data_IF_254004810909
#
_entry.id   IF_254004810909
#
_cell.length_a   1.000
_cell.length_b   1.000
_cell.length_c   1.000
_cell.angle_alpha   90.00
_cell.angle_beta   90.00
_cell.angle_gamma   90.00
#
_symmetry.space_group_name_H-M   'P 1'
#
loop_
_entity.id
_entity.type
_entity.pdbx_description
1 polymer ?
#
# COMPACT_ATOMS: atom_id res chain seq x y z
N UNK A 1 11.18 -4.63 9.64
CA UNK A 1 10.92 -4.02 10.83
C UNK A 1 9.34 -3.59 10.63
N UNK A 2 8.76 -3.52 11.34
CA UNK A 2 6.98 -3.26 11.69
C UNK A 2 7.21 -2.29 12.89
N UNK A 3 6.97 -1.02 12.42
CA UNK A 3 6.66 0.33 13.00
C UNK A 3 5.45 0.92 12.96
N UNK A 4 4.90 2.04 13.81
CA UNK A 4 3.85 2.85 13.50
C UNK A 4 4.27 4.04 13.57
N UNK A 5 3.83 5.09 12.93
CA UNK A 5 4.48 6.13 12.63
C UNK A 5 5.42 6.72 13.84
N UNK A 6 4.91 6.95 14.73
CA UNK A 6 6.22 7.49 15.75
C UNK A 6 7.14 6.78 16.09
N UNK A 7 7.79 5.52 15.80
CA UNK A 7 8.45 4.69 16.19
C UNK A 7 9.25 4.40 14.90
N UNK A 8 8.38 4.40 13.60
CA UNK A 8 9.23 4.91 12.00
C UNK A 8 10.06 5.63 12.02
N UNK A 9 9.85 6.67 12.10
CA UNK A 9 10.06 7.92 12.59
C UNK A 9 11.48 8.71 13.03
N UNK A 10 11.25 8.01 14.56
CA UNK A 10 12.39 7.96 15.15
C UNK A 10 13.30 6.95 15.14
N UNK A 11 13.21 5.47 14.25
CA UNK A 11 13.75 4.68 13.75
C UNK A 11 14.94 5.26 12.81
N UNK A 12 14.37 6.01 11.92
CA UNK A 12 14.82 6.04 10.68
C UNK A 12 15.84 7.30 10.65
N UNK A 13 15.12 8.13 11.76
CA UNK A 13 15.83 9.47 12.09
C UNK A 13 17.23 9.43 13.20
N UNK A 14 17.03 7.89 13.90
CA UNK A 14 18.63 7.61 14.84
C UNK A 14 19.37 6.97 14.13
N UNK A 15 19.01 6.12 13.13
CA UNK A 15 19.64 5.53 12.09
C UNK A 15 20.72 6.63 11.20
N UNK A 16 20.04 7.76 10.90
CA UNK A 16 20.92 9.24 10.17
C UNK A 16 21.89 9.39 11.02
N UNK A 17 21.42 9.57 11.95
CA UNK A 17 22.33 10.44 12.88
C UNK A 17 23.06 9.60 13.64
N UNK A 18 23.28 8.46 13.73
CA UNK A 18 24.45 7.73 14.24
C UNK A 18 24.82 7.07 12.58
N UNK A 19 25.12 7.38 11.60
CA UNK A 19 25.44 6.90 10.71
C UNK A 19 25.39 5.26 10.31
N UNK A 20 24.05 4.89 10.89
CA UNK A 20 23.96 3.38 10.89
C UNK A 20 24.03 2.66 9.26
N UNK A 21 24.51 2.21 8.93
CA UNK A 21 24.26 2.43 7.76
C UNK A 21 24.23 0.60 6.86
N UNK A 22 23.42 -0.04 6.49
CA UNK A 22 23.09 -1.47 5.98
C UNK A 22 22.90 -1.15 4.42
N UNK A 23 22.86 -2.51 3.60
CA UNK A 23 22.63 -2.57 2.87
C UNK A 23 21.57 -2.95 1.81
N UNK A 24 20.30 -2.69 2.74
CA UNK A 24 19.39 -1.95 2.98
C UNK A 24 18.60 -1.96 4.46
N UNK A 25 17.27 -1.88 3.71
CA UNK A 25 16.20 -1.70 5.30
C UNK A 25 14.85 -1.67 4.79
N UNK A 26 14.39 -2.98 5.10
CA UNK A 26 13.38 -3.63 4.27
C UNK A 26 12.14 -3.81 5.69
N UNK A 27 11.14 -2.97 5.69
CA UNK A 27 10.23 -2.77 6.37
C UNK A 27 8.86 -3.19 6.08
N UNK A 28 7.52 -3.30 6.76
CA UNK A 28 7.02 -3.86 6.61
C UNK A 28 5.40 -2.33 6.92
N UNK A 29 5.02 -2.49 6.03
CA UNK A 29 3.65 -1.45 6.31
C UNK A 29 3.69 -0.31 7.64
N UNK A 30 2.36 -0.18 7.96
CA UNK A 30 2.79 0.74 8.97
C UNK A 30 2.56 2.07 8.99
N UNK A 31 3.90 2.83 9.71
CA UNK A 31 4.15 4.27 9.83
C UNK A 31 4.40 4.18 8.81
N UNK A 32 5.48 3.25 7.60
CA UNK A 32 6.40 3.46 6.98
C UNK A 32 5.33 3.71 5.52
N UNK A 33 4.21 3.80 5.17
CA UNK A 33 3.54 3.77 4.12
C UNK A 33 2.35 5.24 4.42
N UNK A 34 2.58 6.18 5.41
CA UNK A 34 1.68 7.00 5.46
C UNK A 34 2.20 8.47 5.29
N UNK A 35 1.44 9.37 4.99
CA UNK A 35 2.33 10.48 4.35
C UNK A 35 2.52 11.34 5.37
N UNK A 36 2.12 11.63 6.94
CA UNK A 36 2.81 11.73 7.83
C UNK A 36 4.22 11.53 8.32
N UNK A 37 4.53 10.28 7.76
CA UNK A 37 5.74 9.94 7.62
C UNK A 37 6.78 10.48 6.56
N UNK A 38 6.27 10.55 5.30
CA UNK A 38 6.92 11.28 4.41
C UNK A 38 7.38 12.71 4.61
N UNK A 39 6.31 13.09 4.87
CA UNK A 39 6.08 14.91 5.51
C UNK A 39 7.22 15.22 6.68
N UNK A 40 7.48 14.10 7.14
CA UNK A 40 8.35 14.65 8.62
C UNK A 40 9.78 14.24 8.53
N UNK A 41 10.38 13.04 7.69
CA UNK A 41 11.80 12.62 7.28
C UNK A 41 11.77 12.93 6.31
N UNK A 42 11.18 13.45 5.25
CA UNK A 42 11.48 13.82 3.35
C UNK A 42 12.66 12.46 3.37
N UNK A 43 13.66 13.58 2.49
CA UNK A 43 14.72 12.84 1.77
C UNK A 43 15.03 11.42 2.63
N UNK A 44 15.58 11.51 4.15
CA UNK A 44 15.87 10.29 4.92
C UNK A 44 15.19 9.16 4.48
N UNK A 45 14.02 9.44 4.09
CA UNK A 45 13.37 8.17 3.51
C UNK A 45 13.89 7.21 1.91
N UNK A 46 14.73 7.53 1.35
CA UNK A 46 15.35 7.41 0.05
C UNK A 46 16.12 5.89 0.59
N UNK A 47 15.94 5.24 -0.68
CA UNK A 47 16.12 3.82 -0.83
C UNK A 47 15.18 2.85 0.02
N UNK A 48 14.37 3.73 1.03
CA UNK A 48 13.65 2.59 2.16
C UNK A 48 12.64 1.73 1.17
N UNK A 49 12.97 0.66 1.57
CA UNK A 49 12.35 -0.49 1.21
C UNK A 49 10.77 -0.83 2.59
N UNK A 50 9.51 -1.32 1.63
CA UNK A 50 8.18 -1.29 2.77
C UNK A 50 7.52 -2.35 1.63
N UNK A 51 7.14 -3.85 2.34
CA UNK A 51 5.89 -4.27 1.70
C UNK A 51 5.10 -3.15 1.80
N UNK A 52 3.96 -3.54 0.87
CA UNK A 52 2.78 -2.04 0.11
C UNK A 52 1.56 -3.34 -0.56
N UNK A 53 0.43 -2.49 -0.52
CA UNK A 53 -0.43 -3.42 -1.59
C UNK A 53 -0.91 -2.57 -2.54
N UNK A 54 -0.49 -1.53 -2.46
CA UNK A 54 -0.84 -0.57 -3.60
C UNK A 54 0.51 0.52 -3.97
N UNK A 55 1.16 1.11 -5.01
CA UNK A 55 1.86 2.05 -5.22
C UNK A 55 1.14 2.47 -7.00
N UNK A 56 1.31 3.86 -6.98
CA UNK A 56 0.77 4.32 -8.69
C UNK A 56 1.29 3.75 -9.89
N UNK A 57 2.46 3.24 -9.72
CA UNK A 57 2.75 2.54 -10.92
C UNK A 57 2.62 0.68 -10.96
N UNK A 58 2.15 0.74 -9.64
CA UNK A 58 2.31 -0.96 -9.64
C UNK A 58 0.70 -1.01 -10.15
N UNK A 59 -0.65 -0.23 -10.88
CA UNK A 59 -1.89 0.09 -11.41
C UNK A 59 -2.08 0.54 -12.18
N UNK A 60 -0.88 1.08 -12.75
CA UNK A 60 -0.74 2.25 -14.10
C UNK A 60 -1.68 1.65 -15.41
N UNK A 61 -2.22 0.34 -15.21
CA UNK A 61 -3.04 -0.23 -16.44
C UNK A 61 -4.92 0.04 -16.44
N UNK A 62 -4.63 0.90 -14.59
CA UNK A 62 -6.34 1.34 -14.76
C UNK A 62 -6.15 2.69 -14.45
N UNK A 63 -6.45 3.26 -15.52
CA UNK A 63 -6.93 4.69 -15.72
C UNK A 63 -7.24 4.90 -14.33
N UNK A 64 -9.03 4.64 -14.17
CA UNK A 64 -9.69 5.26 -13.29
C UNK A 64 -9.41 4.86 -11.53
N UNK A 65 -7.92 4.00 -11.24
CA UNK A 65 -7.04 4.14 -9.89
C UNK A 65 -6.41 5.74 -10.18
N UNK A 66 -6.00 6.16 -11.03
CA UNK A 66 -5.24 7.16 -11.19
C UNK A 66 -6.37 8.57 -11.03
N UNK A 67 -7.81 8.31 -11.83
CA UNK A 67 -8.61 9.35 -11.66
C UNK A 67 -8.79 9.46 -9.77
N UNK A 68 -8.79 8.43 -9.00
CA UNK A 68 -9.23 7.76 -7.57
C UNK A 68 -8.32 8.85 -7.03
N UNK A 69 -6.83 8.54 -7.71
CA UNK A 69 -5.60 9.38 -6.91
C UNK A 69 -5.80 11.02 -6.58
N UNK A 70 -6.38 11.45 -8.11
CA UNK A 70 -6.08 12.56 -8.46
C UNK A 70 -7.73 13.13 -7.60
N UNK A 71 -8.73 12.30 -7.10
CA UNK A 71 -9.66 12.73 -6.45
C UNK A 71 -9.60 12.71 -4.91
N UNK A 72 -8.59 12.41 -4.27
CA UNK A 72 -7.86 12.35 -3.13
C UNK A 72 -6.96 13.22 -2.61
N UNK A 73 -6.13 13.85 -3.70
CA UNK A 73 -5.07 15.28 -4.24
C UNK A 73 -6.69 16.75 -3.65
N UNK A 74 -7.22 16.34 -4.41
CA UNK A 74 -8.44 17.25 -4.74
C UNK A 74 -9.16 17.64 -2.67
N UNK A 75 -9.33 16.48 -2.74
CA UNK A 75 -10.31 16.21 -1.21
C UNK A 75 -9.79 16.73 -0.11
N UNK A 76 -8.75 16.31 0.17
CA UNK A 76 -7.80 16.29 1.23
C UNK A 76 -5.96 16.63 1.43
N UNK A 77 -5.68 16.78 -0.01
CA UNK A 77 -4.34 17.80 -0.52
C UNK A 77 -2.83 17.05 -0.06
N UNK A 78 -3.81 15.64 -0.32
CA UNK A 78 -2.11 14.64 -0.56
C UNK A 78 -2.87 13.06 -1.41
N UNK A 79 -2.07 12.39 -2.21
CA UNK A 79 -2.11 11.06 -2.99
C UNK A 79 -2.69 10.18 -2.57
N UNK A 80 -3.13 9.31 -2.85
CA UNK A 80 -3.90 8.01 -1.68
C UNK A 80 -2.34 7.08 -1.76
N UNK A 81 -2.53 6.22 -0.58
CA UNK A 81 -1.36 5.65 0.16
C UNK A 81 -2.12 4.25 0.27
N UNK A 82 -1.07 3.23 0.15
CA UNK A 82 -1.58 1.54 0.69
C UNK A 82 -2.49 1.46 1.97
N UNK A 83 -2.74 2.57 2.67
CA UNK A 83 -3.64 2.57 3.72
C UNK A 83 -5.02 2.94 3.29
N UNK A 84 -4.88 3.69 2.48
CA UNK A 84 -5.99 4.41 1.46
C UNK A 84 -6.79 3.52 0.61
N UNK A 85 -5.68 2.90 -0.15
CA UNK A 85 -6.38 2.17 -1.04
C UNK A 85 -6.73 0.72 -0.51
N UNK A 86 -6.63 0.13 0.32
CA UNK A 86 -7.25 -1.16 1.18
C UNK A 86 -8.81 -0.67 1.84
N UNK A 87 -8.47 0.68 2.41
CA UNK A 87 -9.96 1.51 3.22
C UNK A 87 -10.93 1.08 1.92
N UNK A 88 -10.54 1.78 0.86
CA UNK A 88 -11.53 2.32 -0.14
C UNK A 88 -11.83 0.54 -0.97
N UNK A 89 -10.69 -0.17 -1.26
CA UNK A 89 -11.50 -1.57 -1.46
C UNK A 89 -12.31 -2.50 -0.92
N UNK A 90 -11.92 -2.00 0.69
CA UNK A 90 -12.70 -2.51 1.52
C UNK A 90 -14.42 -2.31 1.18
N UNK A 91 -14.07 -1.13 1.30
CA UNK A 91 -15.87 -0.40 0.79
C UNK A 91 -16.22 -0.74 -0.02
N UNK A 92 -15.64 -0.81 -1.19
CA UNK A 92 -16.21 -1.13 -3.14
C UNK A 92 -16.42 -2.68 -2.72
N UNK A 93 -15.59 -3.71 -1.94
CA UNK A 93 -16.22 -4.92 -1.34
C UNK A 93 -17.28 -5.09 -0.70
N UNK A 94 -17.56 -4.20 -0.08
CA UNK A 94 -18.82 -4.15 0.97
C UNK A 94 -20.25 -3.67 0.02
N UNK A 95 -19.95 -3.03 -0.86
CA UNK A 95 -21.00 -1.95 -1.46
C UNK A 95 -21.53 -3.07 -2.67
N UNK A 96 -20.49 -3.94 -3.46
CA UNK A 96 -20.37 -5.31 -3.90
C UNK A 96 -21.77 -6.00 -3.24
N UNK A 97 -21.25 -6.47 -2.39
CA UNK A 97 -21.96 -7.65 -1.01
C UNK A 97 -23.09 -6.88 -1.17
N UNK A 98 -23.44 -5.74 -0.56
CA UNK A 98 -24.91 -4.94 -0.45
C UNK A 98 -25.78 -5.16 -1.62
N UNK A 99 -25.15 -4.60 -2.52
CA UNK A 99 -25.79 -4.87 -4.15
C UNK A 99 -26.42 -6.49 -4.52
N UNK A 100 -25.34 -7.14 -4.16
CA UNK A 100 -25.85 -8.67 -4.45
C UNK A 100 -27.01 -9.07 -3.75
N UNK A 101 -26.23 -9.05 -2.08
CA UNK A 101 -27.90 -9.30 -1.20
C UNK A 101 -28.74 -8.20 -1.11
N UNK A 102 -29.12 -7.49 -1.69
CA UNK A 102 -30.39 -6.62 -2.11
C UNK A 102 -31.20 -5.94 -0.67
N UNK A 103 -30.36 -6.54 0.56
CA UNK A 103 -30.75 -5.95 1.81
C UNK A 103 -29.54 -6.04 3.03
N UNK A 104 -29.89 -5.29 3.89
CA UNK A 104 -29.14 -5.19 4.76
C UNK A 104 -29.60 -6.06 5.87
N UNK A 105 -29.82 -7.02 5.99
CA UNK A 105 -29.97 -8.40 6.59
C UNK A 105 -28.77 -8.99 6.93
N UNK A 106 -27.97 -8.97 8.54
CA UNK A 106 -26.40 -9.61 8.56
C UNK A 106 -26.03 -10.87 7.84
N UNK A 107 -27.38 -12.02 7.89
CA UNK A 107 -27.51 -13.06 7.44
C UNK A 107 -27.16 -13.27 5.49
N UNK A 108 -28.12 -12.57 5.25
CA UNK A 108 -28.36 -12.30 3.44
C UNK A 108 -26.85 -11.51 3.06
N UNK A 109 -26.19 -10.43 3.94
CA UNK A 109 -25.03 -9.64 4.02
C UNK A 109 -23.81 -10.17 3.30
N UNK A 110 -24.01 -11.20 4.80
CA UNK A 110 -22.71 -12.56 4.95
C UNK A 110 -22.41 -13.42 4.02
N UNK A 111 -23.69 -13.82 3.95
CA UNK A 111 -23.73 -15.08 2.65
C UNK A 111 -23.19 -14.14 1.54
N UNK A 112 -23.34 -13.14 0.92
CA UNK A 112 -23.32 -12.57 -0.26
C UNK A 112 -21.73 -11.89 0.02
N UNK A 113 -21.07 -11.74 1.13
CA UNK A 113 -19.94 -11.37 1.18
C UNK A 113 -18.98 -12.46 1.05
N UNK A 114 -19.48 -13.98 1.54
CA UNK A 114 -18.51 -15.23 1.72
C UNK A 114 -18.51 -15.82 -0.21
N UNK A 115 -19.71 -15.21 -0.67
CA UNK A 115 -19.87 -15.06 -2.34
C UNK A 115 -19.28 -14.20 -3.50
N UNK A 116 -18.62 -13.49 -2.91
CA UNK A 116 -17.70 -12.51 -3.44
C UNK A 116 -17.05 -13.07 -4.11
N UNK A 117 -16.70 -12.85 -5.51
CA UNK A 117 -15.29 -12.72 -6.75
C UNK A 117 -15.40 -11.85 -7.89
N UNK A 118 -14.73 -11.27 -7.13
CA UNK A 118 -14.25 -9.72 -8.53
C UNK A 118 -12.53 -10.11 -8.60
N UNK A 119 -12.55 -9.63 -9.81
CA UNK A 119 -11.34 -9.70 -10.44
C UNK A 119 -10.55 -8.59 -10.54
N UNK A 120 -9.52 -8.73 -11.02
CA UNK A 120 -8.44 -7.91 -10.94
C UNK A 120 -8.77 -6.14 -11.80
N UNK A 121 -9.55 -6.60 -12.87
CA UNK A 121 -9.84 -4.91 -13.14
C UNK A 121 -10.85 -4.42 -12.20
N UNK A 122 -11.66 -5.03 -11.36
CA UNK A 122 -12.23 -3.76 -10.00
C UNK A 122 -11.27 -3.95 -8.44
N UNK A 123 -9.96 -4.04 -8.99
CA UNK A 123 -8.80 -3.46 -7.85
C UNK A 123 -8.58 -2.25 -7.47
N UNK A 124 -8.70 -1.57 -6.71
CA UNK A 124 -7.87 -0.36 -6.37
C UNK A 124 -6.65 -0.90 -6.04
N UNK A 125 -5.99 -2.19 -4.65
CA UNK A 125 -5.24 -2.75 -4.30
C UNK A 125 -4.69 -3.33 -5.85
N UNK A 126 -3.33 -3.79 -5.71
CA UNK A 126 -2.23 -4.37 -6.51
C UNK A 126 -2.56 -6.32 -6.88
N UNK A 127 -3.87 -6.23 -6.12
CA UNK A 127 -4.62 -7.79 -5.87
C UNK A 127 -4.46 -8.28 -7.29
N UNK A 128 -5.23 -9.85 -6.92
CA UNK A 128 -5.69 -10.79 -8.48
C UNK A 128 -7.09 -9.99 -8.39
N UNK A 129 -7.95 -10.01 -7.10
CA UNK A 129 -9.10 -9.87 -6.62
C UNK A 129 -9.78 -9.98 -4.99
N UNK A 130 -10.68 -10.58 -5.27
CA UNK A 130 -11.10 -10.54 -3.72
C UNK A 130 -12.55 -11.77 -3.81
N UNK A 131 -11.40 -13.08 -2.95
CA UNK A 131 -12.57 -14.37 -3.22
C UNK A 131 -11.99 -14.74 -1.92
N UNK A 132 -13.16 -14.95 -1.00
CA UNK A 132 -12.60 -15.59 0.40
C UNK A 132 -12.86 -17.21 0.16
N UNK A 133 -11.74 -17.80 1.18
CA UNK A 133 -11.81 -19.36 1.73
C UNK A 133 -13.17 -19.69 2.56
N UNK A 134 -13.17 -20.53 2.83
CA UNK A 134 -13.97 -21.18 3.68
C UNK A 134 -13.62 -20.86 5.59
N UNK A 135 -12.27 -20.15 5.42
CA UNK A 135 -12.13 -19.45 6.89
C UNK A 135 -12.32 -18.00 6.40
N UNK A 136 -12.98 -17.30 5.58
CA UNK A 136 -13.10 -16.15 5.03
C UNK A 136 -11.90 -15.21 5.10
N UNK A 137 -10.94 -16.00 4.07
CA UNK A 137 -9.58 -15.18 4.12
C UNK A 137 -9.75 -14.63 2.58
N UNK A 138 -9.22 -13.88 2.02
CA UNK A 138 -8.65 -13.57 0.59
C UNK A 138 -7.71 -14.20 0.16
N UNK A 139 -8.50 -15.44 -1.01
CA UNK A 139 -7.19 -15.90 -0.96
C UNK A 139 -6.18 -15.37 -2.49
N UNK A 140 -6.86 -13.57 -3.36
CA UNK A 140 -6.14 -13.49 -4.32
C UNK A 140 -5.21 -11.86 -3.77
N UNK A 141 -4.94 -11.90 -2.38
CA UNK A 141 -4.62 -10.85 -2.07
C UNK A 141 -3.10 -11.08 -2.04
N UNK A 142 -2.67 -10.08 -1.95
CA UNK A 142 -0.70 -10.10 -2.40
C UNK A 142 -0.35 -8.95 -2.36
N UNK A 143 0.94 -8.86 -1.66
CA UNK A 143 2.21 -8.29 -1.08
C UNK A 143 2.91 -7.38 -2.69
N UNK A 144 2.94 -6.25 -2.24
CA UNK A 144 3.97 -5.59 -3.58
C UNK A 144 5.37 -5.27 -2.44
N UNK A 145 6.48 -5.50 -3.03
CA UNK A 145 7.80 -4.44 -2.39
C UNK A 145 8.04 -3.36 -3.37
N UNK A 146 7.78 -2.43 -2.22
CA UNK A 146 8.46 -0.73 -3.00
C UNK A 146 9.79 -0.18 -2.41
N UNK A 147 9.89 0.77 -3.18
CA UNK A 147 11.08 0.97 -2.48
C UNK A 147 10.79 2.74 -3.05
N UNK A 148 11.42 3.62 -1.70
CA UNK A 148 11.55 5.22 -2.09
C UNK A 148 12.56 5.55 -3.24
N UNK A 149 12.22 6.28 -4.13
CA UNK A 149 13.17 6.76 -4.90
C UNK A 149 12.43 8.04 -5.73
N UNK A 150 13.40 9.29 -5.51
CA UNK A 150 12.78 10.22 -5.88
C UNK A 150 11.43 11.04 -4.82
N UNK A 151 11.53 10.28 -3.69
CA UNK A 151 10.58 10.90 -2.74
C UNK A 151 9.24 10.09 -3.23
N UNK A 152 9.47 9.01 -3.72
CA UNK A 152 7.89 8.60 -4.41
C UNK A 152 8.28 7.01 -4.25
N UNK A 153 7.12 5.89 -4.01
CA UNK A 153 7.10 4.55 -4.14
C UNK A 153 7.25 4.14 -5.32
N UNK A 154 8.22 3.38 -5.50
CA UNK A 154 8.66 2.79 -7.10
C UNK A 154 8.23 1.21 -6.58
N UNK A 155 7.55 0.74 -7.42
CA UNK A 155 7.36 -1.29 -7.22
C UNK A 155 8.83 -1.72 -7.53
N UNK A 156 9.07 -2.37 -6.50
CA UNK A 156 10.64 -3.17 -6.97
C UNK A 156 10.57 -5.03 -7.08
N UNK A 157 9.00 -4.91 -6.80
CA UNK A 157 8.78 -6.78 -6.77
C UNK A 157 7.25 -6.80 -7.09
N UNK A 158 6.75 -7.56 -8.21
CA UNK A 158 7.40 -9.19 -8.49
C UNK A 158 8.83 -8.66 -9.97
N UNK A 159 8.80 -7.35 -10.21
CA UNK A 159 9.86 -6.80 -10.99
C UNK A 159 10.61 -6.13 -10.24
N UNK A 160 11.77 -6.65 -10.15
CA UNK A 160 12.94 -5.81 -9.30
C UNK A 160 14.05 -5.16 -10.29
N UNK A 161 14.08 -4.72 -11.34
CA UNK A 161 14.89 -4.34 -12.56
C UNK A 161 15.07 -3.45 -11.96
N UNK A 162 14.02 -2.32 -11.34
CA UNK A 162 14.03 -0.86 -10.68
C UNK A 162 14.33 -1.17 -8.91
N UNK A 163 14.65 -2.28 -8.68
CA UNK A 163 15.82 -2.13 -7.30
C UNK A 163 17.06 -1.59 -7.17
N UNK A 164 17.30 -0.50 -6.17
CA UNK A 164 18.54 -0.08 -6.15
C UNK A 164 18.76 -0.68 -4.76
N UNK A 165 20.07 -1.67 -5.12
CA UNK A 165 20.89 -2.46 -4.09
C UNK A 165 22.23 -2.65 -4.40
N UNK A 166 23.04 -2.60 -3.70
CA UNK A 166 22.83 -2.32 -1.97
C UNK A 166 22.50 -0.72 -2.12
N UNK A 167 21.99 -0.26 -1.16
CA UNK A 167 21.14 0.93 -1.15
C UNK A 167 22.51 1.75 -0.67
N UNK A 168 22.68 3.20 -1.01
CA UNK A 168 23.62 4.40 -0.96
C UNK A 168 23.94 4.74 0.24
N UNK A 169 24.99 4.92 1.33
CA UNK A 169 25.30 5.14 2.78
C UNK A 169 24.99 6.50 2.70
N UNK A 170 24.59 7.11 3.87
CA UNK A 170 24.01 8.08 4.40
C UNK A 170 24.58 9.70 3.73
N UNK A 171 25.96 9.17 3.38
CA UNK A 171 26.81 9.75 2.68
C UNK A 171 27.02 10.12 1.53
N UNK A 172 26.43 9.12 0.99
CA UNK A 172 26.45 8.97 -1.16
C UNK A 172 24.83 9.67 -1.17
N UNK A 173 23.90 9.57 0.19
CA UNK A 173 22.21 10.38 -0.28
C UNK A 173 22.02 11.33 -1.24
#
# INVERSE_FOLDING_TARGET
>A
IFAQNPASIIFLQTMQEMDINFKSVITARGGFISTEFFDTVGDTAEYLMTENTWSLDSVSDKPWVAEMNQMCIDAVGCGMNGNYARAMQAFFTLVDALERAGSTDHDALRDAAKATDMGSESMICSWEGVKFDERGQNIYAAGIMTQVQGGTYVTIWPEIETAIFPVPTWSER
#
